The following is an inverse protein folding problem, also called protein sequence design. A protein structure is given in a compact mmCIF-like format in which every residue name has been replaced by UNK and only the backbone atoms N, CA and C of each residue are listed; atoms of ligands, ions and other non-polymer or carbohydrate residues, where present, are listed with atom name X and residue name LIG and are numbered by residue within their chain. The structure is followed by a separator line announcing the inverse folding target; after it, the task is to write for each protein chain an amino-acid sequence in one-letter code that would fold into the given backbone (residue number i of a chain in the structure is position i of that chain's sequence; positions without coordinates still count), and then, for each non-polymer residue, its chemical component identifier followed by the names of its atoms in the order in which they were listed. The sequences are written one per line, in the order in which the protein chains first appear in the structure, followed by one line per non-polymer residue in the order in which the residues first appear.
data_IF_244519987617
#
_entry.id   IF_244519987617
#
_cell.length_a   1.000
_cell.length_b   1.000
_cell.length_c   1.000
_cell.angle_alpha   90.00
_cell.angle_beta   90.00
_cell.angle_gamma   90.00
#
_symmetry.space_group_name_H-M   'P 1'
#
loop_
_entity.id
_entity.type
_entity.pdbx_description
1 polymer ?
#
# COMPACT_ATOMS: atom_id res chain seq x y z
N UNK A 1 -10.85 4.39 8.91
CA UNK A 1 -9.95 4.00 9.99
C UNK A 1 -8.81 3.21 9.29
N UNK A 2 -7.76 3.78 9.74
CA UNK A 2 -6.67 2.84 9.13
C UNK A 2 -6.43 1.32 9.53
N UNK A 3 -6.75 1.04 10.75
CA UNK A 3 -7.07 -0.49 11.09
C UNK A 3 -8.09 -1.15 10.80
N UNK A 4 -8.79 -0.94 10.44
CA UNK A 4 -10.42 -1.35 9.23
C UNK A 4 -9.48 -1.55 8.21
N UNK A 5 -8.90 -0.74 7.30
CA UNK A 5 -8.65 -0.68 6.24
C UNK A 5 -7.69 -1.69 5.68
N UNK A 6 -6.53 -1.93 6.39
CA UNK A 6 -5.72 -2.88 7.08
C UNK A 6 -5.76 -4.58 6.70
N UNK A 7 -7.26 -4.21 7.96
CA UNK A 7 -7.60 -5.49 7.82
C UNK A 7 -8.86 -6.08 6.91
N UNK A 8 -9.29 -5.11 6.31
CA UNK A 8 -10.25 -5.51 4.92
C UNK A 8 -8.95 -5.80 3.63
N UNK A 9 -7.69 -4.68 3.58
CA UNK A 9 -6.96 -5.30 2.52
C UNK A 9 -5.41 -5.09 3.28
N UNK A 10 -5.22 -6.86 3.54
CA UNK A 10 -3.96 -6.66 4.46
C UNK A 10 -2.86 -6.33 3.65
N UNK A 11 -2.48 -6.36 1.77
CA UNK A 11 -1.90 -5.92 0.96
C UNK A 11 -2.01 -4.42 0.85
N UNK A 12 -2.03 -3.43 1.24
CA UNK A 12 -2.25 -2.32 0.72
C UNK A 12 -1.18 -1.07 -0.06
N UNK A 13 -1.38 -0.46 -0.66
CA UNK A 13 0.35 0.68 -0.88
C UNK A 13 -0.45 2.05 -0.75
N UNK A 14 0.63 3.21 -0.88
CA UNK A 14 0.08 4.15 -1.07
C UNK A 14 -1.17 4.73 -1.83
N UNK A 15 -1.35 4.06 -2.57
CA UNK A 15 -3.08 4.64 -3.30
C UNK A 15 -4.17 3.98 -3.02
N UNK A 16 -4.03 2.68 -2.52
CA UNK A 16 -5.24 2.26 -1.98
C UNK A 16 -5.71 3.57 -0.65
N UNK A 17 -4.43 3.46 0.24
CA UNK A 17 -4.55 4.33 1.28
C UNK A 17 -5.25 5.56 1.31
N UNK A 18 -4.99 6.14 0.06
CA UNK A 18 -5.53 7.79 -0.37
C UNK A 18 -6.75 7.55 -1.10
N UNK A 19 -7.25 6.03 -1.39
CA UNK A 19 -8.40 6.51 -1.81
C UNK A 19 -9.33 5.70 -0.77
N UNK A 20 -9.13 5.31 -0.01
CA UNK A 20 -9.42 4.69 1.46
C UNK A 20 -10.20 6.10 1.96
N UNK A 21 -9.63 7.07 2.00
CA UNK A 21 -9.51 8.51 3.01
C UNK A 21 -9.75 9.61 2.32
N UNK A 22 -10.29 9.29 0.67
CA UNK A 22 -10.91 9.92 0.04
C UNK A 22 -10.28 11.32 0.00
N UNK A 23 -8.60 10.92 -0.41
CA UNK A 23 -7.78 12.06 -0.83
C UNK A 23 -7.32 11.94 -2.27
N UNK A 24 -7.56 12.92 -3.29
CA UNK A 24 -6.92 12.82 -4.62
C UNK A 24 -5.91 13.55 -4.75
N UNK A 25 -4.81 12.58 -5.10
CA UNK A 25 -3.48 12.74 -5.53
C UNK A 25 -2.41 14.29 -4.54
N UNK A 26 -2.98 14.11 -3.48
CA UNK A 26 -1.99 15.24 -2.49
C UNK A 26 -1.14 14.23 -1.67
N UNK A 27 0.54 14.94 -1.70
CA UNK A 27 1.41 14.47 -1.23
C UNK A 27 1.43 13.85 0.03
N UNK A 28 1.08 12.22 0.60
CA UNK A 28 0.73 12.18 2.05
C UNK A 28 2.09 12.52 2.85
N UNK A 29 1.92 13.28 3.36
CA UNK A 29 3.10 14.05 4.29
C UNK A 29 2.69 14.07 5.94
N UNK A 30 3.50 13.25 6.87
CA UNK A 30 3.79 13.16 8.44
C UNK A 30 4.09 14.74 8.56
N UNK A 31 3.57 15.18 9.32
CA UNK A 31 3.11 16.77 9.76
C UNK A 31 4.23 17.04 11.43
N UNK A 32 4.14 17.61 11.59
CA UNK A 32 4.53 18.25 13.22
C UNK A 32 3.68 18.42 14.40
N UNK A 33 2.70 18.84 13.70
CA UNK A 33 1.32 18.30 14.49
C UNK A 33 0.81 17.00 14.79
N UNK A 34 1.21 16.25 14.07
CA UNK A 34 0.82 14.56 13.83
C UNK A 34 2.17 13.84 14.53
N UNK A 35 3.51 14.55 14.24
CA UNK A 35 4.50 13.73 15.22
C UNK A 35 4.24 14.39 17.19
N UNK A 36 3.74 15.49 17.62
CA UNK A 36 3.67 16.01 18.46
C UNK A 36 2.03 15.39 19.20
N UNK A 37 1.03 14.82 18.75
CA UNK A 37 -0.08 13.98 18.54
C UNK A 37 1.05 12.61 19.28
N UNK A 38 1.00 11.91 18.18
CA UNK A 38 2.27 10.51 18.95
C UNK A 38 2.86 10.36 19.79
N UNK A 39 3.57 11.42 19.97
CA UNK A 39 4.41 11.82 21.56
C UNK A 39 3.37 11.88 22.47
N UNK A 40 2.37 12.55 22.71
CA UNK A 40 1.17 13.13 23.68
C UNK A 40 0.90 11.48 23.82
N UNK A 41 0.04 10.87 23.06
CA UNK A 41 -0.53 9.63 23.15
C UNK A 41 0.48 8.69 23.67
N UNK A 42 1.62 8.10 23.08
CA UNK A 42 2.54 7.55 24.10
C UNK A 42 3.21 7.88 25.65
N UNK A 43 3.24 9.42 25.65
CA UNK A 43 3.37 9.26 27.21
C UNK A 43 2.40 9.07 28.19
N UNK A 44 0.73 8.69 27.82
CA UNK A 44 0.04 8.41 28.56
C UNK A 44 0.42 6.76 29.13
N UNK A 45 0.11 6.55 30.42
CA UNK A 45 0.16 5.12 31.04
C UNK A 45 -1.14 4.47 30.40
N UNK A 46 -0.36 3.20 30.06
CA UNK A 46 -1.15 2.05 29.46
C UNK A 46 -2.07 1.67 30.79
N UNK A 47 -3.56 1.13 30.75
CA UNK A 47 -4.23 0.65 31.61
C UNK A 47 -4.52 -1.15 31.35
N UNK A 48 -4.47 -1.15 29.74
CA UNK A 48 -4.36 -2.68 29.01
C UNK A 48 -3.97 -3.63 29.16
N UNK A 49 -2.64 -3.22 28.61
CA UNK A 49 -1.43 -3.74 28.36
C UNK A 49 -0.35 -3.46 29.00
N UNK A 50 0.79 -4.18 28.97
CA UNK A 50 1.79 -3.94 29.63
C UNK A 50 2.86 -3.18 28.83
N UNK A 51 2.80 -3.11 27.47
CA UNK A 51 3.72 -2.65 26.33
C UNK A 51 2.50 -2.01 25.50
N UNK A 52 3.49 -0.71 24.87
CA UNK A 52 2.81 -0.01 24.06
C UNK A 52 3.72 -0.23 22.73
N UNK A 53 2.74 -0.14 21.12
CA UNK A 53 3.14 -0.61 20.37
C UNK A 53 3.04 0.82 19.49
N UNK A 54 4.02 1.31 18.55
CA UNK A 54 3.95 2.44 17.68
C UNK A 54 4.36 1.69 16.44
N UNK A 55 3.10 1.42 15.41
CA UNK A 55 3.58 1.37 14.17
C UNK A 55 3.23 2.60 13.26
N UNK A 56 4.81 2.92 12.78
CA UNK A 56 4.55 4.48 12.00
C UNK A 56 5.11 3.48 10.27
N UNK A 57 4.04 3.78 9.50
CA UNK A 57 4.16 3.14 8.35
C UNK A 57 4.34 4.47 7.37
N UNK A 58 5.17 4.36 6.22
CA UNK A 58 6.13 4.96 5.47
C UNK A 58 6.97 6.61 6.17
N UNK A 59 7.27 6.17 7.18
CA UNK A 59 8.40 6.77 7.88
C UNK A 59 9.52 7.97 7.24
N UNK A 60 9.46 7.86 5.44
CA UNK A 60 10.12 8.15 4.80
C UNK A 60 9.47 9.59 4.11
N UNK A 61 7.90 9.52 4.73
CA UNK A 61 6.88 10.86 4.40
C UNK A 61 7.25 11.73 5.46
N UNK A 62 7.92 11.73 6.43
CA UNK A 62 8.22 12.67 7.88
C UNK A 62 8.74 13.95 7.10
N UNK A 63 8.34 14.91 7.24
CA UNK A 63 9.00 16.07 7.20
C UNK A 63 10.00 16.29 7.99
N UNK A 64 11.64 16.76 7.68
CA UNK A 64 12.64 17.04 8.65
C UNK A 64 12.31 17.83 10.21
N UNK A 65 11.19 18.77 9.65
CA UNK A 65 11.00 19.16 10.92
C UNK A 65 9.94 18.69 11.84
N UNK A 66 9.11 17.21 11.40
CA UNK A 66 8.64 16.28 12.38
C UNK A 66 9.44 15.19 12.61
N UNK A 67 10.18 14.53 12.01
CA UNK A 67 11.17 14.26 12.58
C UNK A 67 12.54 14.03 13.21
N UNK A 68 12.63 15.33 13.54
CA UNK A 68 13.33 15.83 14.49
C UNK A 68 12.65 15.77 15.73
N UNK A 69 11.18 15.88 16.22
CA UNK A 69 10.44 16.27 17.24
C UNK A 69 10.64 14.49 17.15
N UNK A 70 10.51 13.62 16.62
CA UNK A 70 10.18 12.45 17.14
C UNK A 70 11.60 11.52 17.31
N UNK A 71 12.90 12.19 17.06
CA UNK A 71 14.04 11.80 17.70
C UNK A 71 14.26 11.28 19.09
N UNK A 72 13.45 12.41 19.84
CA UNK A 72 13.63 12.19 21.30
C UNK A 72 13.06 10.28 21.99
N UNK A 73 11.99 10.45 20.90
CA UNK A 73 10.80 9.24 21.17
C UNK A 73 11.81 8.22 20.99
N UNK A 74 12.33 8.32 19.87
CA UNK A 74 12.97 6.90 19.32
C UNK A 74 14.43 6.72 20.14
N UNK A 75 15.04 7.81 20.51
CA UNK A 75 15.90 7.89 21.45
C UNK A 75 15.91 7.23 22.79
N UNK A 76 15.22 7.62 23.46
CA UNK A 76 14.82 7.75 24.99
C UNK A 76 13.16 7.04 24.54
N UNK A 77 12.35 6.22 24.15
CA UNK A 77 11.22 5.25 24.35
C UNK A 77 11.05 5.37 25.83
N UNK A 78 9.93 5.68 25.91
CA UNK A 78 9.26 5.16 27.85
C UNK A 78 9.35 3.90 27.78
N UNK A 79 9.53 3.08 28.81
CA UNK A 79 9.65 1.75 29.59
C UNK A 79 8.32 1.11 28.72
N UNK A 80 8.83 0.20 28.40
CA UNK A 80 7.95 -1.05 27.45
C UNK A 80 7.31 -0.78 26.19
N UNK A 81 7.88 0.52 25.39
CA UNK A 81 7.68 0.69 24.49
C UNK A 81 8.48 0.17 22.83
N UNK A 82 7.60 -0.21 22.17
CA UNK A 82 8.09 -0.66 20.80
C UNK A 82 7.63 0.25 19.60
N UNK A 83 8.74 0.99 19.28
CA UNK A 83 8.22 1.67 17.93
C UNK A 83 8.97 0.95 16.66
N UNK A 84 7.54 0.33 15.63
CA UNK A 84 7.73 -0.07 14.65
C UNK A 84 7.65 0.83 13.44
N UNK A 85 8.78 1.29 12.52
CA UNK A 85 9.47 2.07 11.74
C UNK A 85 9.01 0.87 10.45
N UNK A 86 8.09 1.48 9.65
CA UNK A 86 7.55 0.72 8.04
C UNK A 86 7.87 1.32 6.91
N UNK A 87 9.20 0.95 6.59
CA UNK A 87 9.45 2.04 5.31
C UNK A 87 9.67 1.14 4.25
N UNK A 88 8.89 1.63 2.95
CA UNK A 88 9.66 0.84 1.62
C UNK A 88 10.88 1.11 1.24
N UNK A 89 11.21 2.48 1.17
CA UNK A 89 12.33 2.81 1.08
C UNK A 89 13.51 3.14 2.03
N UNK A 90 14.28 2.56 2.63
CA UNK A 90 14.94 2.96 3.52
C UNK A 90 16.22 4.13 3.31
N UNK A 91 16.57 4.49 2.11
CA UNK A 91 17.69 4.68 1.40
C UNK A 91 17.31 6.58 1.49
N UNK A 92 15.79 6.69 1.26
CA UNK A 92 14.91 7.74 1.49
C UNK A 92 14.45 7.90 2.87
N UNK A 93 14.77 7.52 4.26
CA UNK A 93 14.79 7.88 5.73
C UNK A 93 16.32 8.80 6.04
N UNK A 94 15.80 9.67 6.82
CA UNK A 94 17.12 10.25 7.30
C UNK A 94 18.11 9.60 7.84
N UNK A 95 18.77 9.95 7.70
CA UNK A 95 20.15 9.31 8.55
C UNK A 95 20.25 9.86 10.12
N UNK A 96 19.55 10.70 11.00
CA UNK A 96 19.45 10.72 11.95
C UNK A 96 18.41 9.47 12.60
N UNK A 97 17.28 9.26 11.62
CA UNK A 97 16.52 8.10 12.33
C UNK A 97 17.25 6.41 11.79
N UNK A 98 17.60 6.47 11.44
CA UNK A 98 18.53 5.17 10.49
C UNK A 98 19.31 5.17 11.40
N UNK A 99 20.07 6.27 12.29
CA UNK A 99 21.37 5.88 13.41
C UNK A 99 21.15 5.02 14.32
N UNK A 100 19.52 5.31 14.78
CA UNK A 100 19.20 5.35 16.26
C UNK A 100 18.24 4.15 15.80
N UNK A 101 17.32 3.29 15.13
CA UNK A 101 16.78 2.30 15.13
C UNK A 101 17.66 1.08 14.06
N UNK A 102 17.00 0.25 14.85
CA UNK A 102 17.76 -1.40 13.95
C UNK A 102 17.20 -1.66 12.99
N UNK A 103 18.02 -1.55 12.06
CA UNK A 103 17.32 -1.83 10.14
C UNK A 103 17.22 -3.42 9.91
N UNK A 104 15.54 -4.20 10.15
CA UNK A 104 15.85 -5.10 9.06
C UNK A 104 15.03 -5.27 8.25
N UNK A 105 15.23 -6.10 6.90
CA UNK A 105 15.01 -5.93 5.51
C UNK A 105 14.73 -7.13 5.69
N UNK A 106 13.59 -7.04 4.99
CA UNK A 106 12.12 -7.79 4.53
C UNK A 106 12.71 -8.31 2.66
N UNK A 107 13.42 -9.62 3.27
CA UNK A 107 13.16 -9.90 1.48
C UNK A 107 12.20 -9.64 0.60
N UNK A 108 12.12 -9.59 -0.53
CA UNK A 108 10.89 -9.60 -1.81
C UNK A 108 10.81 -11.29 -1.48
N UNK A 109 9.26 -11.88 -2.13
CA UNK A 109 8.40 -12.55 -1.91
C UNK A 109 9.36 -13.32 -3.29
N UNK A 110 9.36 -14.54 -2.53
CA UNK A 110 9.84 -15.93 -4.12
C UNK A 110 8.48 -15.47 -4.86
N UNK A 111 9.34 -15.87 -6.43
CA UNK A 111 7.99 -15.78 -7.53
C UNK A 111 7.32 -16.65 -7.48
N UNK A 112 7.52 -18.08 -7.00
CA UNK A 112 6.58 -19.62 -6.82
C UNK A 112 5.91 -19.03 -6.07
N UNK A 113 6.08 -18.29 -4.54
CA UNK A 113 5.15 -18.22 -3.86
C UNK A 113 3.74 -17.31 -4.21
N UNK A 114 4.17 -15.93 -5.11
CA UNK A 114 3.42 -15.49 -5.39
C UNK A 114 2.81 -16.01 -6.41
N UNK A 115 3.30 -16.99 -7.39
CA UNK A 115 2.35 -17.78 -8.35
C UNK A 115 0.98 -18.54 -7.73
N UNK A 116 1.61 -19.18 -6.94
CA UNK A 116 1.09 -20.10 -5.70
C UNK A 116 -0.41 -19.29 -5.00
N UNK A 117 0.15 -18.13 -4.45
CA UNK A 117 -0.94 -17.12 -3.91
C UNK A 117 -2.12 -16.99 -4.73
N UNK A 118 -1.80 -16.47 -6.16
CA UNK A 118 -2.68 -16.08 -7.93
C UNK A 118 -3.65 -17.43 -7.54
N UNK A 119 -3.23 -18.45 -7.60
CA UNK A 119 -3.87 -19.66 -8.12
C UNK A 119 -4.98 -19.77 -7.27
N UNK A 120 -4.26 -19.74 -5.80
CA UNK A 120 -5.83 -20.46 -4.70
C UNK A 120 -6.73 -19.20 -4.42
N UNK A 121 -5.79 -18.04 -4.26
CA UNK A 121 -6.96 -16.85 -3.91
C UNK A 121 -7.21 -16.01 -5.06
N UNK A 122 -6.92 -15.67 -6.46
CA UNK A 122 -7.36 -15.32 -7.74
C UNK A 122 -8.10 -16.05 -8.86
N UNK A 123 -8.01 -17.60 -8.45
CA UNK A 123 -8.28 -18.50 -9.33
C UNK A 123 -7.88 -18.48 -10.64
N UNK A 124 -6.47 -17.65 -10.61
CA UNK A 124 -5.90 -17.58 -12.18
C UNK A 124 -5.27 -18.67 -12.58
N UNK A 125 -5.61 -19.22 -14.36
CA UNK A 125 -4.32 -20.10 -15.01
C UNK A 125 -2.91 -20.00 -14.49
N UNK A 126 -2.33 -21.18 -14.63
CA UNK A 126 -0.82 -21.35 -14.32
C UNK A 126 -0.06 -20.56 -15.19
N UNK A 127 -0.24 -20.61 -16.21
CA UNK A 127 0.52 -19.47 -16.90
C UNK A 127 0.42 -18.08 -16.54
N UNK A 128 -0.66 -17.40 -16.59
CA UNK A 128 -1.33 -16.21 -15.87
C UNK A 128 -0.20 -15.76 -14.86
N UNK A 129 -0.69 -17.03 -13.98
CA UNK A 129 -0.24 -16.68 -12.69
C UNK A 129 1.37 -16.45 -12.72
N UNK A 130 2.20 -17.27 -12.89
CA UNK A 130 3.69 -17.13 -13.41
C UNK A 130 3.82 -15.74 -14.00
N UNK A 131 3.31 -15.34 -15.23
CA UNK A 131 4.00 -14.51 -15.89
C UNK A 131 3.64 -12.97 -15.03
N UNK A 132 2.55 -13.06 -14.09
CA UNK A 132 2.32 -11.94 -13.07
C UNK A 132 3.04 -11.94 -12.10
N UNK A 133 3.53 -13.23 -11.46
CA UNK A 133 4.54 -13.10 -10.52
C UNK A 133 5.72 -13.15 -10.77
N UNK A 134 6.15 -12.92 -12.18
CA UNK A 134 7.58 -12.69 -12.68
C UNK A 134 7.82 -11.45 -13.14
N UNK A 135 6.68 -10.64 -13.40
CA UNK A 135 6.37 -9.30 -13.94
C UNK A 135 6.44 -8.35 -11.81
N UNK A 136 5.69 -8.92 -11.26
CA UNK A 136 5.73 -8.18 -10.00
C UNK A 136 6.97 -8.44 -9.20
N UNK A 137 8.34 -8.94 -9.85
CA UNK A 137 9.90 -9.24 -8.59
C UNK A 137 9.28 -9.28 -7.47
N UNK A 138 8.41 -9.74 -6.48
CA UNK A 138 8.34 -10.76 -5.55
C UNK A 138 7.70 -8.95 -4.77
N UNK A 139 6.56 -8.31 -5.46
CA UNK A 139 5.84 -7.65 -4.39
C UNK A 139 4.79 -8.42 -4.75
N UNK A 140 3.93 -8.94 -3.94
CA UNK A 140 2.37 -9.65 -4.13
C UNK A 140 1.41 -8.88 -4.34
N UNK A 141 1.39 -7.14 -4.17
CA UNK A 141 0.46 -6.01 -4.03
C UNK A 141 0.34 -5.82 -5.68
N UNK A 142 1.70 -5.89 -6.57
CA UNK A 142 1.79 -5.33 -7.44
C UNK A 142 1.42 -6.63 -8.75
N UNK A 143 1.53 -7.82 -7.97
CA UNK A 143 1.40 -8.72 -8.66
C UNK A 143 -0.33 -9.13 -9.13
N UNK A 144 -1.52 -9.04 -7.31
CA UNK A 144 -2.36 -8.47 -7.66
C UNK A 144 -3.32 -7.38 -8.57
N UNK A 145 -2.70 -6.57 -7.98
CA UNK A 145 -2.81 -5.08 -9.18
C UNK A 145 -2.61 -5.20 -11.01
N UNK A 146 -1.81 -5.97 -11.32
CA UNK A 146 -1.43 -7.00 -12.21
C UNK A 146 -2.67 -7.53 -13.36
N UNK A 147 -3.02 -8.47 -11.92
CA UNK A 147 -4.87 -9.29 -12.07
C UNK A 147 -5.61 -8.25 -12.70
N UNK A 148 -5.89 -7.75 -11.89
CA UNK A 148 -6.93 -6.90 -11.60
C UNK A 148 -7.03 -5.67 -13.26
N UNK A 149 -5.65 -5.37 -12.92
CA UNK A 149 -5.68 -4.42 -14.38
C UNK A 149 -5.78 -5.53 -15.82
N UNK A 150 -5.92 -6.62 -16.06
CA UNK A 150 -5.58 -7.69 -16.99
C UNK A 150 -7.05 -8.04 -17.54
N UNK A 151 -8.44 -8.18 -15.98
CA UNK A 151 -9.28 -8.47 -16.16
C UNK A 151 -9.91 -7.26 -17.13
N UNK A 152 -9.85 -5.63 -16.17
CA UNK A 152 -10.18 -4.72 -16.46
C UNK A 152 -10.18 -4.45 -18.47
N UNK A 153 -9.04 -4.79 -18.45
CA UNK A 153 -8.25 -4.30 -20.53
C UNK A 153 -8.81 -5.22 -20.65
N UNK A 154 -9.41 -6.67 -20.51
CA UNK A 154 -10.13 -7.77 -21.33
C UNK A 154 -11.63 -7.02 -21.68
N UNK A 155 -11.77 -7.07 -20.63
CA UNK A 155 -13.43 -6.62 -20.21
C UNK A 155 -13.57 -5.27 -21.49
N UNK A 156 -12.72 -4.25 -21.90
CA UNK A 156 -12.53 -3.01 -22.72
C UNK A 156 -12.00 -3.45 -23.55
N UNK A 157 -11.28 -4.57 -24.17
CA UNK A 157 -11.12 -4.87 -25.44
C UNK A 157 -12.61 -5.43 -25.84
N UNK A 158 -13.08 -6.39 -25.33
CA UNK A 158 -13.92 -7.11 -25.49
C UNK A 158 -15.26 -5.34 -26.00
N UNK A 159 -15.57 -5.12 -25.28
CA UNK A 159 -16.46 -3.59 -25.52
C UNK A 159 -15.77 -2.87 -26.68
N UNK A 160 -14.70 -2.92 -27.01
CA UNK A 160 -14.31 -1.92 -28.07
C UNK A 160 -14.27 -2.88 -29.38
N UNK A 161 -13.95 -3.88 -29.21
CA UNK A 161 -14.62 -4.92 -30.18
C UNK A 161 -15.97 -4.85 -30.67
N UNK A 162 -17.13 -4.76 -29.85
CA UNK A 162 -18.24 -4.83 -29.84
C UNK A 162 -18.42 -3.37 -30.86
N UNK A 163 -18.18 -2.57 -30.36
CA UNK A 163 -18.12 -1.47 -31.07
C UNK A 163 -17.96 -1.16 -32.25
N UNK A 164 -16.62 -1.22 -32.71
CA UNK A 164 -15.56 -1.40 -34.02
C UNK A 164 -16.66 -2.02 -34.89
N UNK A 165 -17.52 -3.70 -34.29
CA UNK A 165 -18.49 -3.69 -35.40
C UNK A 165 -19.57 -3.35 -35.61
N UNK A 166 -20.13 -2.36 -34.64
CA UNK A 166 -21.53 -1.59 -34.62
C UNK A 166 -21.13 -0.48 -35.50
N UNK A 167 -19.79 -0.08 -35.47
CA UNK A 167 -19.50 1.36 -36.48
C UNK A 167 -19.23 0.56 -37.52
N UNK A 168 -18.85 -0.52 -37.71
CA UNK A 168 -18.34 -0.56 -39.20
C UNK A 168 -19.51 -1.36 -40.15
N UNK A 169 -20.56 -2.06 -38.95
CA UNK A 169 -22.26 -2.29 -40.09
C UNK A 169 -22.74 -1.38 -39.57
N UNK A 170 -22.52 -0.04 -39.77
CA UNK A 170 -23.75 1.57 -39.48
C UNK A 170 -24.99 0.94 -38.79
N UNK A 171 -24.59 0.46 -37.61
CA UNK A 171 -26.21 0.31 -37.00
C UNK A 171 -26.10 0.68 -35.58
N UNK A 172 -27.19 1.71 -36.24
CA UNK A 172 -27.30 3.06 -35.31
C UNK A 172 -27.75 2.64 -34.29
N UNK A 173 -29.06 1.27 -33.80
CA UNK A 173 -29.52 0.97 -32.70
C UNK A 173 -28.41 0.37 -31.51
N UNK A 174 -27.44 -0.10 -32.25
CA UNK A 174 -26.34 -0.90 -31.41
C UNK A 174 -25.32 0.10 -30.80
N UNK A 175 -25.34 1.47 -31.85
CA UNK A 175 -24.70 2.40 -31.15
C UNK A 175 -25.00 3.43 -30.24
N UNK A 176 -26.52 3.41 -30.43
CA UNK A 176 -27.13 4.54 -29.23
C UNK A 176 -27.09 4.18 -27.97
N UNK A 177 -26.91 2.59 -27.86
CA UNK A 177 -27.19 2.02 -26.69
C UNK A 177 -25.87 2.24 -25.67
N UNK A 178 -24.66 2.61 -26.57
CA UNK A 178 -23.55 3.29 -25.97
C UNK A 178 -23.56 4.53 -24.98
N UNK A 179 -24.64 5.62 -25.37
CA UNK A 179 -24.70 7.02 -25.43
C UNK A 179 -25.84 6.94 -23.86
N UNK A 180 -26.13 6.17 -23.52
CA UNK A 180 -26.91 6.12 -22.28
C UNK A 180 -26.04 5.58 -21.01
#
# INVERSE_FOLDING_TARGET
DWRSTVLEKPYLNIDDWHSAIDIDQKQSIITVNESKAIAKKLSLKSYESEYKFLILWMPEKLRAEAANKMLKLIEEPEEKTLLILVAEDADALLSTITSRTQLVRIPPIQSEKIKDYLIENKQIEEQQAEKFAQLAQGDLKEAIDLVERSEEDELFFELFKRWMRACYKADIGAMSEWVE
#
